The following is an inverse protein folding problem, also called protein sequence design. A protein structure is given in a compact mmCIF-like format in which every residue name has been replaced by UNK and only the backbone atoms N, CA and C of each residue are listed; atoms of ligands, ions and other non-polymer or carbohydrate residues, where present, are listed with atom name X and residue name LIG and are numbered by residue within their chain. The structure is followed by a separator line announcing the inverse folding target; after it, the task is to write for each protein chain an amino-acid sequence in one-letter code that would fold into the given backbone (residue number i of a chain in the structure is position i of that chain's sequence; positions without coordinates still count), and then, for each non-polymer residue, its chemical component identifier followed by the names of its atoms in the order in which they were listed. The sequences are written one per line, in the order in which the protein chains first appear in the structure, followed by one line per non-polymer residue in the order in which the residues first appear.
data_IF_801560590960
#
_entry.id   IF_801560590960
#
_cell.length_a   1.000
_cell.length_b   1.000
_cell.length_c   1.000
_cell.angle_alpha   90.00
_cell.angle_beta   90.00
_cell.angle_gamma   90.00
#
_symmetry.space_group_name_H-M   'P 1'
#
loop_
_entity.id
_entity.type
_entity.pdbx_description
1 polymer ?
#
# COMPACT_ATOMS: atom_id res chain seq x y z
N UNK A 1 -2.82 51.42 68.26
CA UNK A 1 -3.59 50.65 67.01
C UNK A 1 -2.58 50.17 66.23
N UNK A 2 -3.25 48.86 66.11
CA UNK A 2 -2.23 47.66 65.21
C UNK A 2 -3.01 47.43 63.93
N UNK A 3 -3.04 47.45 63.14
CA UNK A 3 -3.55 46.57 61.52
C UNK A 3 -2.99 44.85 61.43
N UNK A 4 -4.38 44.50 61.55
CA UNK A 4 -4.53 43.13 60.67
C UNK A 4 -4.07 42.79 59.85
N UNK A 5 -2.90 42.41 59.36
CA UNK A 5 -2.68 41.84 58.19
C UNK A 5 -3.70 40.30 57.68
N UNK A 6 -4.60 40.35 56.64
CA UNK A 6 -5.41 39.48 56.37
C UNK A 6 -4.39 39.00 55.21
N UNK A 7 -4.33 37.48 55.18
CA UNK A 7 -3.47 36.72 54.87
C UNK A 7 -4.89 36.09 53.92
N UNK A 8 -4.55 36.06 52.48
CA UNK A 8 -5.32 35.62 51.25
C UNK A 8 -4.92 33.96 50.94
N UNK A 9 -5.56 33.04 51.20
CA UNK A 9 -4.93 32.03 50.46
C UNK A 9 -5.62 31.63 49.17
N UNK A 10 -4.46 31.70 48.27
CA UNK A 10 -4.77 31.43 46.72
C UNK A 10 -4.84 29.94 46.77
N UNK A 11 -6.00 29.16 46.71
CA UNK A 11 -6.54 27.71 45.96
C UNK A 11 -5.74 27.44 44.66
N UNK A 12 -5.23 26.91 43.93
CA UNK A 12 -4.42 26.80 42.83
C UNK A 12 -5.36 25.46 43.15
N UNK A 13 -6.56 25.27 42.28
CA UNK A 13 -7.33 24.51 41.66
C UNK A 13 -6.14 23.75 40.46
N UNK A 14 -5.70 22.59 40.77
CA UNK A 14 -4.47 21.93 39.57
C UNK A 14 -5.91 20.88 38.47
N UNK A 15 -6.28 21.70 37.80
CA UNK A 15 -6.82 21.05 36.21
C UNK A 15 -6.25 19.60 35.86
N UNK A 16 -7.07 18.00 36.39
CA UNK A 16 -6.18 17.27 36.17
C UNK A 16 -6.74 16.95 34.41
N UNK A 17 -5.40 17.31 33.74
CA UNK A 17 -5.83 16.87 32.32
C UNK A 17 -5.62 15.36 32.60
N UNK A 18 -7.06 14.61 32.22
CA UNK A 18 -7.04 12.80 32.28
C UNK A 18 -7.09 12.90 30.64
N UNK A 19 -5.88 12.12 30.00
CA UNK A 19 -5.66 12.02 29.02
C UNK A 19 -6.63 11.25 28.25
N UNK A 20 -7.15 11.51 27.40
CA UNK A 20 -8.43 11.19 26.44
C UNK A 20 -8.52 10.01 26.00
N UNK A 21 -9.21 9.04 26.02
CA UNK A 21 -8.57 7.72 25.98
C UNK A 21 -9.09 7.80 24.32
N UNK A 22 -8.44 7.63 23.16
CA UNK A 22 -8.87 7.48 21.87
C UNK A 22 -9.43 6.18 21.49
N UNK A 23 -10.79 6.83 21.51
CA UNK A 23 -12.20 6.28 21.21
C UNK A 23 -11.56 5.70 20.03
N UNK A 24 -11.84 4.43 19.71
CA UNK A 24 -11.20 3.99 18.12
C UNK A 24 -12.92 4.15 17.25
N UNK A 25 -12.67 4.97 16.38
CA UNK A 25 -13.41 5.42 15.36
C UNK A 25 -14.07 4.35 14.63
N UNK A 26 -13.32 3.00 14.51
CA UNK A 26 -13.98 1.99 13.64
C UNK A 26 -14.45 0.92 14.53
N UNK A 27 -15.62 0.26 14.82
CA UNK A 27 -16.17 -1.09 15.28
C UNK A 27 -15.10 -1.94 15.27
N UNK A 28 -15.00 -2.69 16.15
CA UNK A 28 -13.89 -3.89 16.20
C UNK A 28 -13.92 -4.64 14.69
N UNK A 29 -12.88 -4.57 14.40
CA UNK A 29 -12.91 -5.43 12.72
C UNK A 29 -12.82 -6.84 13.07
N UNK A 30 -14.06 -7.80 13.16
CA UNK A 30 -13.94 -9.44 13.48
C UNK A 30 -13.83 -9.82 12.47
N UNK A 31 -12.33 -10.16 12.03
CA UNK A 31 -11.85 -10.95 10.92
C UNK A 31 -11.60 -12.32 11.17
N UNK A 32 -12.08 -12.90 12.40
CA UNK A 32 -11.76 -14.00 12.47
C UNK A 32 -9.86 -14.35 12.73
N UNK A 33 -9.34 -13.34 12.60
CA UNK A 33 -8.06 -13.18 13.03
C UNK A 33 -7.42 -12.26 13.90
N UNK A 34 -6.84 -12.54 14.84
CA UNK A 34 -6.92 -11.89 16.22
C UNK A 34 -5.75 -11.24 15.94
N UNK A 35 -4.57 -11.81 15.56
CA UNK A 35 -3.41 -11.07 14.94
C UNK A 35 -3.75 -9.96 14.12
N UNK A 36 -4.46 -9.98 12.98
CA UNK A 36 -4.94 -8.98 11.76
C UNK A 36 -5.85 -7.84 12.31
N UNK A 37 -6.62 -8.10 13.31
CA UNK A 37 -7.42 -7.25 14.25
C UNK A 37 -6.15 -6.91 15.13
N UNK A 38 -6.34 -6.91 15.89
CA UNK A 38 -4.91 -6.34 16.88
C UNK A 38 -4.12 -4.91 15.49
N UNK A 39 -3.51 -5.65 14.92
CA UNK A 39 -3.05 -4.69 13.62
C UNK A 39 -3.41 -3.65 13.16
N UNK A 40 -4.78 -4.21 13.10
CA UNK A 40 -5.90 -2.78 12.19
C UNK A 40 -6.73 -1.88 13.02
N UNK A 41 -6.45 -2.29 14.40
CA UNK A 41 -7.03 -1.60 15.77
C UNK A 41 -5.88 -0.38 15.61
N UNK A 42 -4.63 -1.25 16.08
CA UNK A 42 -3.35 0.01 16.44
C UNK A 42 -3.11 0.91 14.74
N UNK A 43 -3.16 0.39 13.72
CA UNK A 43 -3.01 1.35 12.24
C UNK A 43 -3.95 2.25 11.97
N UNK A 44 -4.96 2.32 12.62
CA UNK A 44 -5.98 3.81 12.70
C UNK A 44 -5.44 4.72 13.19
N UNK A 45 -4.39 4.84 14.03
CA UNK A 45 -4.09 5.68 14.68
C UNK A 45 -3.10 6.69 13.99
N UNK A 46 -2.01 5.84 13.34
CA UNK A 46 -0.68 6.08 12.48
C UNK A 46 -1.59 6.65 11.07
N UNK A 47 -2.66 5.84 10.70
CA UNK A 47 -3.34 6.11 9.31
C UNK A 47 -3.74 7.76 9.59
N UNK A 48 -4.68 8.21 10.40
CA UNK A 48 -5.44 9.33 10.78
C UNK A 48 -4.37 10.70 11.06
N UNK A 49 -3.05 10.18 11.39
CA UNK A 49 -1.92 11.47 12.01
C UNK A 49 -1.06 11.61 10.22
N UNK A 50 -1.54 10.16 9.72
CA UNK A 50 -1.09 10.78 8.08
C UNK A 50 -1.84 11.48 7.04
N UNK A 51 -3.28 11.64 7.12
CA UNK A 51 -3.69 12.71 7.02
C UNK A 51 -5.36 12.08 6.15
N UNK A 52 -5.34 10.64 6.92
CA UNK A 52 -6.49 10.29 6.18
C UNK A 52 -7.53 10.53 6.87
N UNK A 53 -8.63 10.23 6.04
CA UNK A 53 -9.91 11.15 6.61
C UNK A 53 -10.55 10.03 7.51
N UNK A 54 -10.96 10.28 8.48
CA UNK A 54 -11.53 9.47 9.21
C UNK A 54 -12.78 8.37 8.17
N UNK A 55 -13.90 9.00 7.88
CA UNK A 55 -15.28 8.54 6.81
C UNK A 55 -14.28 7.58 5.41
N UNK A 56 -12.91 7.49 4.83
CA UNK A 56 -12.27 7.07 4.30
C UNK A 56 -11.36 5.83 4.70
N UNK A 57 -11.42 5.80 6.04
CA UNK A 57 -10.48 4.45 7.02
C UNK A 57 -12.06 3.70 7.28
N UNK A 58 -13.10 4.49 7.50
CA UNK A 58 -13.38 3.61 8.39
C UNK A 58 -14.51 3.00 7.03
N UNK A 59 -14.76 3.61 5.51
CA UNK A 59 -15.38 2.83 5.02
C UNK A 59 -14.08 1.75 3.84
N UNK A 60 -13.27 2.28 3.99
CA UNK A 60 -12.12 1.24 3.19
C UNK A 60 -11.43 -0.08 4.29
N UNK A 61 -11.55 0.07 5.38
CA UNK A 61 -11.20 -0.55 6.43
C UNK A 61 -12.22 -1.79 7.15
N UNK A 62 -13.82 -1.07 6.99
CA UNK A 62 -14.67 -2.32 7.45
C UNK A 62 -15.15 -3.26 6.39
N UNK A 63 -14.89 -4.65 7.19
CA UNK A 63 -14.58 -5.96 6.65
C UNK A 63 -13.51 -6.18 6.02
N UNK A 64 -12.53 -5.57 6.50
CA UNK A 64 -11.18 -5.82 5.71
C UNK A 64 -10.67 -7.48 6.73
N UNK A 65 -10.08 -8.45 5.96
CA UNK A 65 -9.56 -9.53 6.15
C UNK A 65 -8.61 -9.82 6.03
N UNK A 66 -7.57 -10.57 5.76
CA UNK A 66 -6.50 -11.18 5.55
C UNK A 66 -6.83 -12.14 4.20
N UNK A 67 -5.65 -12.23 3.26
CA UNK A 67 -5.61 -12.75 2.32
C UNK A 67 -4.85 -13.59 2.20
N UNK A 68 -5.09 -14.91 2.97
CA UNK A 68 -4.37 -16.31 2.57
C UNK A 68 -3.63 -17.17 1.56
N UNK A 69 -3.72 -16.06 0.24
CA UNK A 69 -3.13 -16.17 -1.07
C UNK A 69 -1.81 -15.69 -0.97
N UNK A 70 -1.91 -14.26 0.11
CA UNK A 70 -1.04 -13.32 0.18
C UNK A 70 0.22 -13.78 1.02
N UNK A 71 -0.42 -14.83 2.15
CA UNK A 71 0.00 -15.12 3.13
C UNK A 71 1.35 -16.36 2.65
N UNK A 72 0.44 -17.02 1.90
CA UNK A 72 1.20 -18.12 1.31
C UNK A 72 2.03 -17.81 0.14
N UNK A 73 1.76 -16.65 -0.96
CA UNK A 73 3.12 -16.10 -1.60
C UNK A 73 3.96 -15.54 -1.12
N UNK A 74 3.78 -14.74 0.31
CA UNK A 74 5.13 -14.16 0.56
C UNK A 74 6.36 -14.98 1.45
N UNK A 75 5.86 -15.95 1.77
CA UNK A 75 6.56 -17.33 2.14
C UNK A 75 7.22 -18.14 1.09
N UNK A 76 6.89 -18.03 0.22
CA UNK A 76 7.59 -18.68 -1.39
C UNK A 76 7.97 -17.49 -2.02
N UNK A 77 9.24 -16.92 -2.39
CA UNK A 77 9.67 -16.42 -3.40
C UNK A 77 10.71 -16.98 -4.19
N UNK A 78 10.26 -17.81 -5.14
CA UNK A 78 11.07 -18.64 -5.97
C UNK A 78 12.28 -18.12 -6.38
N UNK A 79 12.08 -17.21 -7.22
CA UNK A 79 12.66 -16.07 -8.30
C UNK A 79 14.20 -16.44 -7.34
N UNK A 80 14.52 -16.12 -6.40
CA UNK A 80 15.83 -16.47 -5.27
C UNK A 80 16.52 -17.87 -5.62
N UNK A 81 16.06 -18.98 -5.90
CA UNK A 81 16.19 -20.23 -6.34
C UNK A 81 16.50 -20.45 -7.44
N UNK A 82 16.73 -19.90 -8.43
CA UNK A 82 16.85 -20.16 -10.06
C UNK A 82 18.33 -19.52 -10.65
N UNK A 83 19.05 -20.37 -10.98
CA UNK A 83 19.96 -19.59 -11.85
C UNK A 83 19.74 -19.09 -12.81
N UNK A 84 20.35 -17.77 -12.83
CA UNK A 84 20.06 -16.25 -13.81
C UNK A 84 19.85 -16.82 -15.15
N UNK A 85 20.56 -18.15 -15.41
CA UNK A 85 20.24 -18.75 -17.81
C UNK A 85 19.13 -19.38 -17.56
N UNK A 86 18.80 -19.81 -16.12
CA UNK A 86 17.39 -20.83 -15.91
C UNK A 86 15.75 -19.41 -16.57
N UNK A 87 16.44 -18.86 -15.17
CA UNK A 87 15.32 -17.04 -15.59
C UNK A 87 15.38 -16.87 -16.48
N UNK A 88 16.07 -16.45 -17.34
CA UNK A 88 16.50 -15.52 -18.83
C UNK A 88 15.66 -16.80 -19.83
N UNK A 89 16.22 -17.73 -19.93
CA UNK A 89 15.17 -18.90 -20.69
C UNK A 89 13.74 -18.86 -20.37
N UNK A 90 13.20 -18.66 -19.17
CA UNK A 90 11.81 -18.28 -19.21
C UNK A 90 10.92 -17.19 -19.35
N UNK A 91 11.92 -16.02 -19.50
CA UNK A 91 11.24 -14.83 -19.52
C UNK A 91 11.40 -14.09 -21.19
N UNK A 92 12.66 -14.60 -21.65
CA UNK A 92 12.83 -14.03 -22.88
C UNK A 92 12.39 -15.45 -23.92
N UNK A 93 11.35 -15.38 -24.27
CA UNK A 93 11.27 -16.30 -25.15
C UNK A 93 10.29 -15.68 -26.85
N UNK A 94 10.77 -16.71 -27.75
CA UNK A 94 10.27 -16.09 -29.15
C UNK A 94 8.98 -15.40 -28.98
N UNK A 95 8.17 -16.14 -28.56
CA UNK A 95 6.81 -14.84 -28.13
C UNK A 95 6.56 -13.92 -27.99
N UNK A 96 7.62 -13.81 -26.62
CA UNK A 96 7.24 -12.07 -25.74
C UNK A 96 8.39 -11.02 -26.88
N UNK A 97 9.43 -11.86 -27.75
CA UNK A 97 10.24 -10.98 -28.57
C UNK A 97 9.20 -10.53 -30.27
N UNK A 98 8.73 -11.85 -30.22
CA UNK A 98 7.34 -11.19 -31.53
C UNK A 98 6.38 -10.08 -30.65
N UNK A 99 5.67 -10.14 -29.49
CA UNK A 99 5.40 -9.00 -29.24
C UNK A 99 5.71 -7.58 -28.95
N UNK A 100 6.77 -7.67 -28.36
CA UNK A 100 7.94 -6.84 -28.07
C UNK A 100 8.07 -6.10 -29.47
N UNK A 101 8.26 -6.60 -30.49
CA UNK A 101 9.03 -6.08 -32.06
C UNK A 101 7.47 -4.87 -32.38
N UNK A 102 5.67 -5.69 -32.22
CA UNK A 102 4.51 -5.57 -32.39
C UNK A 102 4.39 -4.08 -31.94
N UNK A 103 4.72 -4.58 -30.38
CA UNK A 103 4.69 -2.88 -29.76
C UNK A 103 5.91 -1.99 -29.95
N UNK A 104 6.70 -2.12 -30.39
CA UNK A 104 7.80 -0.82 -30.39
C UNK A 104 7.32 -0.41 -31.61
N UNK A 105 6.31 -0.72 -33.16
CA UNK A 105 6.05 0.04 -33.74
C UNK A 105 4.67 0.78 -33.55
N UNK A 106 4.23 -0.09 -32.81
CA UNK A 106 2.80 0.28 -32.49
C UNK A 106 2.29 1.64 -31.43
N UNK A 107 3.07 1.81 -30.42
CA UNK A 107 3.13 2.78 -29.19
C UNK A 107 4.05 3.74 -30.06
N UNK A 108 2.91 5.18 -30.42
CA UNK A 108 3.13 6.38 -30.73
C UNK A 108 4.06 7.00 -29.91
N UNK A 109 3.83 7.00 -28.57
CA UNK A 109 4.33 7.74 -27.21
C UNK A 109 5.94 7.73 -27.39
N UNK A 110 6.27 6.09 -27.61
CA UNK A 110 7.62 6.02 -27.20
C UNK A 110 9.48 7.11 -28.24
N UNK A 111 9.21 7.89 -29.19
CA UNK A 111 9.59 8.83 -29.38
C UNK A 111 9.80 9.96 -28.69
N UNK A 112 8.44 10.63 -28.10
CA UNK A 112 8.47 11.75 -27.51
C UNK A 112 9.10 11.64 -25.91
N UNK A 113 8.74 10.05 -25.35
CA UNK A 113 9.90 9.66 -23.87
C UNK A 113 11.04 9.15 -24.01
N UNK A 114 11.30 8.88 -25.14
CA UNK A 114 12.98 8.71 -25.39
C UNK A 114 13.52 10.24 -25.05
N UNK A 115 12.82 10.96 -26.50
CA UNK A 115 13.38 12.65 -26.39
C UNK A 115 13.36 13.46 -24.82
N UNK A 116 12.21 13.01 -24.19
CA UNK A 116 12.05 14.04 -22.77
C UNK A 116 12.87 13.36 -22.20
N UNK A 117 12.83 11.94 -21.62
CA UNK A 117 13.58 11.44 -20.54
C UNK A 117 14.99 10.69 -20.78
N UNK A 118 15.11 10.48 -22.05
CA UNK A 118 16.75 9.53 -22.42
C UNK A 118 16.60 8.17 -22.00
N UNK A 119 15.00 7.69 -22.02
CA UNK A 119 15.16 6.21 -21.69
C UNK A 119 15.31 5.61 -23.19
N UNK A 120 15.46 4.72 -23.48
CA UNK A 120 15.67 3.92 -24.78
C UNK A 120 13.81 3.28 -24.85
N UNK A 121 13.63 3.38 -26.09
CA UNK A 121 11.90 2.16 -25.68
C UNK A 121 12.43 0.98 -25.58
N UNK A 122 13.57 0.15 -26.20
CA UNK A 122 13.80 -0.94 -25.86
C UNK A 122 13.73 -1.43 -24.11
N UNK A 123 14.44 -0.40 -23.99
CA UNK A 123 14.28 -0.47 -22.07
C UNK A 123 12.99 -0.62 -21.60
N UNK A 124 11.91 0.21 -22.10
CA UNK A 124 10.47 0.40 -21.39
C UNK A 124 9.58 -0.92 -22.01
N UNK A 125 10.28 -1.32 -23.44
CA UNK A 125 9.54 -2.54 -23.38
C UNK A 125 9.93 -4.00 -22.71
N UNK A 126 11.40 -4.04 -22.15
CA UNK A 126 11.55 -5.00 -21.83
C UNK A 126 11.08 -4.97 -20.27
N UNK A 127 11.56 -3.83 -19.70
CA UNK A 127 10.43 -3.32 -17.92
C UNK A 127 8.94 -4.10 -18.66
N UNK A 128 7.87 -3.57 -19.48
CA UNK A 128 6.77 -3.92 -20.03
C UNK A 128 6.41 -5.00 -19.85
N UNK A 129 7.27 -6.06 -20.90
CA UNK A 129 7.21 -7.45 -20.57
C UNK A 129 7.51 -7.84 -19.74
N UNK A 130 8.12 -7.82 -18.64
CA UNK A 130 8.42 -8.58 -17.55
C UNK A 130 7.54 -8.41 -16.63
N UNK A 131 6.97 -7.07 -16.10
CA UNK A 131 6.00 -6.61 -15.32
C UNK A 131 4.83 -7.35 -15.59
N UNK A 132 4.25 -7.52 -16.71
CA UNK A 132 3.23 -7.70 -16.77
C UNK A 132 2.20 -8.18 -18.47
N UNK A 133 3.94 -8.77 -18.96
CA UNK A 133 3.29 -9.24 -20.23
C UNK A 133 2.82 -8.33 -20.88
N UNK A 134 3.33 -6.96 -21.75
CA UNK A 134 2.71 -5.84 -22.19
C UNK A 134 1.51 -5.78 -21.77
N UNK A 135 1.20 -5.75 -20.75
CA UNK A 135 -0.31 -5.30 -19.81
C UNK A 135 -0.97 -6.24 -20.16
N UNK A 136 -0.57 -7.83 -20.38
CA UNK A 136 -1.63 -8.85 -20.46
C UNK A 136 -1.91 -9.50 -19.12
N UNK A 137 -1.11 -9.41 -17.90
CA UNK A 137 -1.23 -10.12 -16.69
C UNK A 137 -0.86 -9.04 -15.99
N UNK A 138 -2.03 -8.10 -15.17
CA UNK A 138 -1.77 -7.10 -14.35
C UNK A 138 -1.85 -7.50 -12.56
N UNK A 139 -2.55 -8.90 -12.31
CA UNK A 139 -2.72 -9.43 -11.06
C UNK A 139 -4.14 -8.59 -10.69
N UNK A 140 -4.62 -9.69 -9.93
CA UNK A 140 -6.22 -9.58 -9.61
C UNK A 140 -6.46 -9.52 -8.15
N UNK A 141 -5.05 -9.20 -7.23
CA UNK A 141 -5.28 -9.22 -5.60
C UNK A 141 -5.85 -7.77 -5.60
N UNK A 142 -6.65 -7.57 -4.40
CA UNK A 142 -7.02 -6.08 -3.79
C UNK A 142 -5.98 -5.68 -3.21
N UNK A 143 -5.24 -4.15 -3.56
CA UNK A 143 -4.00 -4.52 -3.15
C UNK A 143 -4.08 -3.71 -1.75
N UNK A 144 -5.11 -2.80 -1.20
CA UNK A 144 -5.38 -2.58 -0.21
C UNK A 144 -5.57 -3.91 1.17
N UNK A 145 -6.11 -4.98 0.78
CA UNK A 145 -6.20 -6.12 1.49
C UNK A 145 -4.96 -6.86 1.11
N UNK A 146 -4.09 -7.10 0.25
CA UNK A 146 -2.64 -7.53 -0.06
C UNK A 146 -2.24 -6.76 0.82
N UNK A 147 -1.78 -5.56 0.84
CA UNK A 147 -0.86 -5.00 1.82
C UNK A 147 -1.05 -5.19 3.20
N UNK A 148 -2.36 -4.62 3.90
CA UNK A 148 -2.98 -5.11 5.72
C UNK A 148 -2.30 -6.35 5.47
N UNK A 149 -2.60 -7.65 4.70
CA UNK A 149 -2.28 -8.99 4.73
C UNK A 149 -0.98 -8.82 5.53
N UNK A 150 0.06 -8.36 4.73
CA UNK A 150 1.41 -8.33 4.66
C UNK A 150 1.92 -7.39 5.88
N UNK A 151 1.30 -6.23 6.09
CA UNK A 151 1.15 -5.64 7.60
C UNK A 151 1.11 -6.54 8.91
N UNK A 152 -0.13 -6.85 8.88
CA UNK A 152 -0.67 -7.62 9.96
C UNK A 152 0.60 -8.64 10.08
N UNK A 153 1.04 -9.42 9.18
CA UNK A 153 2.46 -10.30 9.53
C UNK A 153 3.14 -10.02 9.99
N UNK A 154 3.47 -8.70 9.77
CA UNK A 154 4.98 -8.12 10.49
C UNK A 154 6.47 -8.12 9.86
N UNK A 155 6.82 -8.97 9.10
CA UNK A 155 7.70 -8.84 8.35
C UNK A 155 8.04 -7.85 7.62
N UNK A 156 7.37 -6.85 6.77
CA UNK A 156 7.18 -5.81 6.55
C UNK A 156 6.14 -4.57 6.60
N UNK A 157 6.05 -4.75 8.16
CA UNK A 157 4.98 -4.08 8.36
C UNK A 157 5.45 -2.79 8.26
N UNK A 158 6.15 -1.91 8.43
CA UNK A 158 6.31 -0.39 8.18
C UNK A 158 6.15 0.09 6.60
N UNK A 159 6.78 -0.88 5.81
CA UNK A 159 6.85 -0.69 4.30
C UNK A 159 4.91 -0.50 3.85
N UNK A 160 4.52 -2.03 4.24
CA UNK A 160 3.17 -2.10 3.88
C UNK A 160 2.40 -0.97 4.77
N UNK A 161 2.72 -0.98 5.59
CA UNK A 161 1.82 0.27 6.37
C UNK A 161 1.86 1.51 5.46
N UNK A 162 3.10 2.05 5.19
CA UNK A 162 3.86 3.12 4.22
C UNK A 162 2.74 2.99 2.66
N UNK A 163 2.52 1.91 2.50
CA UNK A 163 1.66 1.43 1.43
C UNK A 163 0.45 1.75 1.25
N UNK A 164 -0.05 1.46 2.02
CA UNK A 164 -1.94 1.41 2.71
C UNK A 164 -2.13 3.10 2.45
N UNK A 165 -1.20 3.66 3.69
CA UNK A 165 -1.16 4.90 3.37
C UNK A 165 -1.42 5.94 2.41
N UNK A 166 -0.33 5.39 1.56
CA UNK A 166 -0.12 6.14 -0.25
C UNK A 166 -1.80 5.56 -0.55
N UNK A 167 -2.19 3.96 -1.00
CA UNK A 167 -3.39 3.77 -1.64
C UNK A 167 -4.51 4.09 -0.86
N UNK A 168 -4.41 5.11 0.38
CA UNK A 168 -5.86 5.49 0.98
C UNK A 168 -5.82 6.80 0.49
N UNK A 169 -4.42 7.30 0.03
CA UNK A 169 -4.24 8.90 0.07
C UNK A 169 -5.39 9.14 -1.93
N UNK A 170 -4.53 8.15 -2.80
CA UNK A 170 -5.40 7.61 -3.81
C UNK A 170 -6.90 7.70 -3.77
N UNK A 171 -7.09 7.00 -3.16
CA UNK A 171 -8.57 7.03 -3.08
C UNK A 171 -9.25 7.95 -2.02
N UNK A 172 -9.11 8.67 -1.25
CA UNK A 172 -9.04 9.96 -0.64
C UNK A 172 -9.06 10.94 -1.56
N UNK A 173 -8.08 11.07 -2.83
CA UNK A 173 -8.17 12.03 -4.03
C UNK A 173 -9.46 12.05 -4.82
N UNK A 174 -9.70 10.66 -4.76
CA UNK A 174 -11.04 10.51 -6.06
C UNK A 174 -10.49 9.95 -7.39
N UNK A 175 -8.61 10.10 -7.36
CA UNK A 175 -8.10 9.45 -8.41
C UNK A 175 -8.01 8.25 -9.15
N UNK A 176 -8.76 7.35 -8.45
CA UNK A 176 -8.96 6.06 -8.32
C UNK A 176 -9.83 5.32 -7.12
N UNK A 177 -10.71 4.59 -7.68
CA UNK A 177 -11.33 3.86 -6.57
C UNK A 177 -10.99 2.36 -6.08
N UNK A 178 -11.00 2.46 -4.99
CA UNK A 178 -10.44 0.77 -4.91
C UNK A 178 -10.99 -0.41 -5.46
N UNK A 179 -12.15 -0.42 -6.14
CA UNK A 179 -12.41 -1.26 -7.42
C UNK A 179 -11.53 -1.57 -8.08
N UNK A 180 -10.71 -0.06 -8.53
CA UNK A 180 -9.47 -0.46 -9.91
C UNK A 180 -8.10 -0.83 -9.14
N UNK A 181 -7.69 -0.63 -8.00
CA UNK A 181 -6.41 -0.73 -7.50
C UNK A 181 -6.45 -2.35 -6.78
N UNK A 182 -5.93 -2.91 -8.23
CA UNK A 182 -5.76 -4.35 -8.31
C UNK A 182 -4.39 -4.58 -8.98
N UNK A 183 -3.74 -5.71 -8.69
CA UNK A 183 -2.24 -6.04 -8.79
C UNK A 183 -2.03 -7.42 -8.40
N UNK A 184 -0.01 -7.29 -7.80
CA UNK A 184 -0.07 -8.02 -7.39
C UNK A 184 0.08 -8.74 -5.99
N UNK A 185 0.30 -9.76 -5.35
CA UNK A 185 0.00 -10.01 -3.95
C UNK A 185 0.54 -9.15 -3.43
N UNK A 186 2.07 -8.64 -3.61
CA UNK A 186 2.70 -7.58 -3.05
C UNK A 186 2.26 -5.79 -2.95
N UNK A 187 1.15 -5.55 -3.89
CA UNK A 187 0.35 -4.62 -3.75
C UNK A 187 1.19 -3.89 -5.27
N UNK A 188 2.08 -4.28 -5.66
CA UNK A 188 2.27 -3.47 -7.38
C UNK A 188 0.80 -3.80 -8.67
N UNK A 189 0.83 -2.68 -8.90
CA UNK A 189 -0.21 -2.39 -9.75
C UNK A 189 0.12 -2.21 -11.62
N UNK A 190 -1.18 -2.31 -12.43
CA UNK A 190 -0.96 -1.96 -13.52
C UNK A 190 0.22 -2.51 -14.60
N UNK A 191 0.44 -1.84 -15.46
CA UNK A 191 1.20 -2.57 -16.98
C UNK A 191 2.91 -2.37 -16.34
N UNK A 192 3.25 -1.66 -15.57
CA UNK A 192 4.40 -1.20 -15.17
C UNK A 192 5.09 -1.64 -13.58
N UNK A 193 3.38 -2.62 -12.97
CA UNK A 193 3.77 -2.65 -11.62
C UNK A 193 4.04 -1.63 -10.42
N UNK A 194 4.09 -0.68 -10.64
CA UNK A 194 4.62 0.32 -9.96
C UNK A 194 4.22 -0.05 -8.25
N UNK A 195 4.10 0.28 -7.50
CA UNK A 195 3.85 0.19 -6.05
C UNK A 195 2.69 1.59 -5.84
N UNK A 196 1.95 1.92 -4.80
CA UNK A 196 1.53 3.14 -4.88
C UNK A 196 1.87 4.54 -4.29
N UNK A 197 3.11 4.14 -3.70
CA UNK A 197 3.96 5.08 -3.49
C UNK A 197 4.91 6.43 -4.10
#
# INVERSE_FOLDING_TARGET
MRPRLALSLLLLSVCAISPAASQSILPPTASGDMIFDAWASDFQGRALAAGIAPEVLAREMAGLTPDPRVAGADSRQPEFSKPISDYLKGVVTPDRLAIGQRRRADVAAFPDIETRFGVPRDVLLGVWALESGFGSIQGDYDTLRSLATLAAQGRRRDWAEGEIIATLKIIQSGEQPRSRLRGSWAGAMGQTQFIPS
#
